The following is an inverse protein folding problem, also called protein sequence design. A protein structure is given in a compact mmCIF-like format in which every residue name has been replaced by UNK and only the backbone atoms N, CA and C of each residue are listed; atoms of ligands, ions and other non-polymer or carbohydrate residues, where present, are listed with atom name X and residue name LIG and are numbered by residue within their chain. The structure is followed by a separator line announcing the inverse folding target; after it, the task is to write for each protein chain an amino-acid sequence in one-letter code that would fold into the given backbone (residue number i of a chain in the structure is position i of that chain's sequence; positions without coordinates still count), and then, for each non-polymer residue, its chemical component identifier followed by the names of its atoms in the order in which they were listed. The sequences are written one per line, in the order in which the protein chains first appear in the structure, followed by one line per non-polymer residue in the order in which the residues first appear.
data_IF_278023160160
#
_entry.id   IF_278023160160
#
_cell.length_a   1.000
_cell.length_b   1.000
_cell.length_c   1.000
_cell.angle_alpha   90.00
_cell.angle_beta   90.00
_cell.angle_gamma   90.00
#
_symmetry.space_group_name_H-M   'P 1'
#
loop_
_entity.id
_entity.type
_entity.pdbx_description
1 polymer ?
#
# COMPACT_ATOMS: atom_id res chain seq x y z
N UNK A 1 17.97 -8.90 7.68
CA UNK A 1 16.42 -9.15 7.20
C UNK A 1 15.73 -8.25 7.47
N UNK A 2 14.91 -7.79 6.76
CA UNK A 2 13.55 -6.71 7.06
C UNK A 2 12.32 -7.40 8.25
N UNK A 3 11.99 -6.89 9.10
CA UNK A 3 10.70 -7.30 9.64
C UNK A 3 9.61 -6.06 10.13
N UNK A 4 8.97 -6.24 10.16
CA UNK A 4 7.58 -4.77 9.86
C UNK A 4 6.21 -5.43 10.84
N UNK A 5 6.14 -5.23 11.39
CA UNK A 5 5.05 -4.69 12.26
C UNK A 5 3.86 -4.49 11.68
N UNK A 6 2.60 -5.00 11.15
CA UNK A 6 1.33 -4.31 10.32
C UNK A 6 0.26 -4.12 10.69
N UNK A 7 0.49 -5.16 12.05
CA UNK A 7 -0.99 -5.24 13.06
C UNK A 7 -1.40 -4.23 13.73
N UNK A 8 -1.80 -4.63 14.66
CA UNK A 8 -2.78 -3.62 15.80
C UNK A 8 -2.36 -4.13 17.61
N UNK A 9 -1.81 -3.21 17.96
CA UNK A 9 -1.93 -3.27 19.47
C UNK A 9 -3.25 -3.03 20.91
N UNK A 10 -4.02 -3.83 21.82
CA UNK A 10 -4.59 -3.33 22.83
C UNK A 10 -4.30 -2.27 22.59
N UNK A 11 -6.08 -1.34 22.67
CA UNK A 11 -5.77 0.24 23.18
C UNK A 11 -5.98 0.32 24.39
N UNK A 12 -5.60 0.91 25.47
CA UNK A 12 -6.14 0.76 27.25
C UNK A 12 -7.17 1.56 27.00
N UNK A 13 -8.08 0.76 27.63
CA UNK A 13 -9.34 1.18 28.04
C UNK A 13 -10.43 1.11 26.96
N UNK A 14 -10.04 0.75 25.51
CA UNK A 14 -10.59 0.82 24.24
C UNK A 14 -10.80 -0.50 23.43
N UNK A 15 -10.50 -0.34 22.31
CA UNK A 15 -10.63 -1.55 21.16
C UNK A 15 -9.48 -2.51 21.65
N UNK A 16 -9.48 -3.64 21.32
CA UNK A 16 -8.61 -4.73 21.60
C UNK A 16 -7.62 -4.56 20.22
N UNK A 17 -6.08 -5.53 20.09
CA UNK A 17 -5.83 -5.39 18.51
C UNK A 17 -6.66 -6.31 17.62
N UNK A 18 -6.97 -7.21 18.38
CA UNK A 18 -7.52 -7.64 17.26
C UNK A 18 -9.04 -7.75 17.14
N UNK A 19 -10.01 -6.61 17.49
CA UNK A 19 -10.51 -5.94 16.77
C UNK A 19 -10.18 -5.03 16.05
N UNK A 20 -9.43 -4.02 15.96
CA UNK A 20 -9.07 -3.81 15.33
C UNK A 20 -8.16 -3.87 13.89
N UNK A 21 -7.75 -5.24 13.77
CA UNK A 21 -7.23 -5.85 12.86
C UNK A 21 -8.32 -6.22 12.23
N UNK A 22 -9.48 -6.85 12.41
CA UNK A 22 -10.69 -7.56 12.09
C UNK A 22 -11.37 -6.09 11.18
N UNK A 23 -11.40 -5.31 12.06
CA UNK A 23 -12.16 -4.19 11.46
C UNK A 23 -11.34 -3.56 10.43
N UNK A 24 -10.18 -3.29 10.31
CA UNK A 24 -9.13 -1.89 9.47
C UNK A 24 -8.42 -3.13 8.56
N UNK A 25 -7.60 -4.17 8.97
CA UNK A 25 -6.67 -5.17 8.30
C UNK A 25 -5.25 -4.55 8.17
N UNK A 26 -4.50 -5.32 8.02
CA UNK A 26 -3.08 -5.25 8.28
C UNK A 26 -3.00 -3.72 7.39
N UNK A 27 -1.75 -3.22 8.01
CA UNK A 27 -1.77 -1.90 7.70
C UNK A 27 -0.14 -1.67 7.59
N UNK A 28 0.13 -0.57 6.45
CA UNK A 28 1.51 -0.25 6.44
C UNK A 28 1.64 0.85 6.45
N UNK A 29 2.55 1.75 6.93
CA UNK A 29 2.53 3.51 6.80
C UNK A 29 3.41 3.60 5.64
N UNK A 30 3.08 4.05 4.44
CA UNK A 30 3.46 4.48 3.45
C UNK A 30 4.28 6.07 2.90
N UNK A 31 5.33 6.29 2.24
CA UNK A 31 5.54 7.90 1.70
C UNK A 31 5.11 7.43 0.17
N UNK A 32 4.31 8.17 -0.44
CA UNK A 32 4.24 8.00 -2.08
C UNK A 32 4.35 8.99 -2.57
N UNK A 33 4.99 9.09 -3.95
CA UNK A 33 5.28 10.34 -4.55
C UNK A 33 6.42 9.48 -5.80
N UNK A 34 6.25 10.65 -6.58
CA UNK A 34 7.60 10.41 -7.65
C UNK A 34 8.87 11.09 -8.37
N UNK A 35 10.07 10.35 -8.15
CA UNK A 35 11.00 11.01 -8.38
C UNK A 35 11.68 10.76 -10.11
N UNK A 36 11.40 11.44 -10.89
CA UNK A 36 11.78 11.32 -11.90
C UNK A 36 13.50 10.53 -12.37
N UNK A 37 14.39 10.89 -11.31
CA UNK A 37 15.55 10.45 -11.23
C UNK A 37 15.85 9.17 -10.75
N UNK A 38 14.83 8.28 -10.68
CA UNK A 38 14.30 6.73 -11.00
C UNK A 38 14.38 6.25 -12.42
N UNK A 39 15.40 5.05 -12.56
CA UNK A 39 15.16 4.47 -13.86
C UNK A 39 13.57 3.49 -13.91
N UNK A 40 13.09 3.61 -14.71
CA UNK A 40 11.84 2.99 -14.99
C UNK A 40 12.19 1.53 -15.08
N UNK A 41 10.95 0.39 -14.91
CA UNK A 41 11.18 -0.84 -14.99
C UNK A 41 12.36 -1.44 -13.75
N UNK A 42 12.56 -0.71 -12.99
CA UNK A 42 13.32 -0.79 -11.41
C UNK A 42 12.49 -0.80 -10.56
N UNK A 43 11.99 -2.40 -9.93
CA UNK A 43 11.03 -2.36 -9.02
C UNK A 43 11.93 -2.65 -7.86
N UNK A 44 11.33 -1.92 -6.63
CA UNK A 44 11.75 -2.72 -4.88
C UNK A 44 12.79 -2.13 -4.74
N UNK A 45 13.28 -0.75 -4.96
CA UNK A 45 14.58 -0.39 -4.59
C UNK A 45 14.53 0.18 -3.19
N UNK A 46 15.87 0.27 -2.48
CA UNK A 46 15.90 0.97 -1.21
C UNK A 46 16.21 2.28 -1.49
N UNK A 47 15.66 2.78 -0.81
CA UNK A 47 15.98 4.56 -0.89
C UNK A 47 15.89 5.26 0.35
N UNK A 48 16.85 5.69 0.34
CA UNK A 48 17.81 5.83 2.10
C UNK A 48 16.95 7.49 2.23
N UNK A 49 16.80 7.92 1.44
CA UNK A 49 15.92 9.27 1.50
C UNK A 49 14.38 9.64 1.02
N UNK A 50 13.47 10.27 2.07
CA UNK A 50 12.53 10.53 1.06
C UNK A 50 12.30 10.92 -0.28
N UNK A 51 10.86 10.61 -0.47
CA UNK A 51 11.11 10.74 -2.28
C UNK A 51 9.97 11.83 -2.06
N UNK A 52 9.91 12.79 -3.30
CA UNK A 52 9.04 13.97 -3.03
C UNK A 52 7.69 13.09 -3.40
N UNK A 53 6.86 13.92 -2.12
CA UNK A 53 5.54 13.57 -2.54
C UNK A 53 4.90 13.74 -0.84
N UNK A 54 4.27 12.78 -0.45
CA UNK A 54 3.70 12.54 0.87
C UNK A 54 3.79 11.69 1.21
N UNK A 55 4.00 11.97 3.25
CA UNK A 55 4.57 10.78 3.95
C UNK A 55 3.48 10.46 4.75
N UNK A 56 3.11 9.01 5.74
CA UNK A 56 2.70 8.66 6.58
C UNK A 56 0.81 8.07 6.07
N UNK A 57 1.38 7.84 4.69
CA UNK A 57 0.03 7.64 4.18
C UNK A 57 -0.18 5.97 4.41
N UNK A 58 -1.44 5.51 5.01
CA UNK A 58 -2.12 4.31 5.30
C UNK A 58 -2.21 3.44 4.20
N UNK A 59 -1.48 2.01 3.78
CA UNK A 59 -1.65 1.09 2.92
C UNK A 59 -2.25 0.27 3.81
N UNK A 60 -2.87 -0.56 2.86
CA UNK A 60 -4.13 -2.13 3.54
C UNK A 60 -2.87 -2.93 2.89
N UNK A 61 -2.69 -3.91 3.46
CA UNK A 61 -2.06 -5.51 2.96
C UNK A 61 -3.15 -6.57 2.81
N UNK A 62 -2.90 -5.96 1.31
CA UNK A 62 -4.26 -6.78 0.63
C UNK A 62 -3.88 -8.49 -0.51
N UNK A 63 -4.16 -9.45 0.31
CA UNK A 63 -4.09 -10.74 0.01
C UNK A 63 -4.71 -10.66 -1.09
N UNK A 64 -6.31 -10.21 -0.84
CA UNK A 64 -6.98 -9.94 -2.62
C UNK A 64 -6.62 -9.49 -3.35
N UNK A 65 -6.23 -8.87 -3.62
CA UNK A 65 -5.70 -7.98 -5.00
C UNK A 65 -4.08 -8.33 -5.09
N UNK A 66 -4.09 -9.09 -6.59
CA UNK A 66 -2.69 -9.19 -7.25
C UNK A 66 -1.62 -7.75 -7.68
N UNK A 67 -2.62 -6.69 -8.05
CA UNK A 67 -1.84 -5.63 -8.11
C UNK A 67 -2.07 -4.72 -6.69
N UNK A 68 -0.83 -4.12 -6.99
CA UNK A 68 -1.35 -2.14 -5.80
C UNK A 68 -1.73 -1.39 -6.48
N UNK A 69 -2.38 -0.61 -5.65
CA UNK A 69 -3.28 0.41 -6.08
C UNK A 69 -3.01 1.55 -4.56
N UNK A 70 -3.52 3.20 -5.74
CA UNK A 70 -3.36 3.85 -5.33
C UNK A 70 -4.52 5.11 -5.54
N UNK A 71 -5.08 5.75 -4.33
CA UNK A 71 -6.56 6.18 -4.59
C UNK A 71 -6.28 7.19 -5.51
N UNK A 72 -7.31 6.96 -6.36
CA UNK A 72 -7.10 8.25 -7.62
C UNK A 72 -7.35 9.79 -7.05
N UNK A 73 -7.64 10.56 -6.35
CA UNK A 73 -7.27 11.80 -5.79
C UNK A 73 -6.31 11.86 -5.59
N UNK A 74 -5.87 10.85 -4.64
CA UNK A 74 -4.43 11.26 -4.15
C UNK A 74 -3.49 11.14 -5.16
N UNK A 75 -3.37 10.09 -5.92
CA UNK A 75 -2.76 10.01 -7.50
C UNK A 75 -2.83 11.22 -8.61
N UNK A 76 -3.60 12.30 -8.23
CA UNK A 76 -4.39 13.26 -9.31
C UNK A 76 -3.49 14.28 -8.08
N UNK A 77 -3.51 14.81 -7.31
CA UNK A 77 -3.24 15.75 -6.12
C UNK A 77 -1.67 15.71 -6.11
N UNK A 78 -0.85 14.49 -6.13
CA UNK A 78 0.44 14.60 -6.62
C UNK A 78 1.13 14.71 -7.94
N UNK A 79 0.31 14.67 -8.45
CA UNK A 79 0.54 15.00 -10.12
C UNK A 79 1.20 13.49 -10.95
N UNK A 80 0.95 12.04 -9.59
CA UNK A 80 1.92 11.04 -10.43
C UNK A 80 1.43 10.75 -11.88
N UNK A 81 2.66 10.49 -12.98
CA UNK A 81 2.94 10.27 -14.34
C UNK A 81 1.72 9.46 -14.83
N UNK A 82 0.61 9.67 -15.69
CA UNK A 82 -0.22 8.62 -16.09
C UNK A 82 0.32 7.97 -17.39
N UNK A 83 0.71 6.65 -17.42
CA UNK A 83 1.51 5.95 -18.36
C UNK A 83 0.80 5.00 -19.32
N UNK A 84 -0.54 4.87 -18.38
CA UNK A 84 -1.33 4.28 -19.03
C UNK A 84 -2.66 3.68 -18.83
N UNK A 85 -3.59 3.01 -19.50
CA UNK A 85 -5.44 2.85 -18.97
C UNK A 85 -5.52 1.54 -18.92
N UNK A 86 -5.98 0.96 -18.14
CA UNK A 86 -6.66 -0.56 -17.72
C UNK A 86 -7.41 -0.67 -17.08
N UNK A 87 -8.31 -1.84 -17.67
CA UNK A 87 -9.54 -2.08 -16.93
C UNK A 87 -8.94 -3.46 -15.58
N UNK A 88 -9.58 -3.07 -14.36
CA UNK A 88 -9.66 -3.80 -13.26
C UNK A 88 -11.23 -4.31 -12.96
N UNK A 89 -11.27 -5.59 -12.58
CA UNK A 89 -12.53 -6.32 -12.23
C UNK A 89 -12.14 -6.28 -10.87
N UNK A 90 -13.41 -5.95 -10.24
CA UNK A 90 -13.39 -6.27 -8.93
C UNK A 90 -15.04 -6.82 -8.23
N UNK A 91 -15.46 -7.02 -7.54
CA UNK A 91 -17.08 -7.20 -7.19
C UNK A 91 -17.89 -6.35 -7.52
N UNK A 92 -17.77 -5.43 -7.73
CA UNK A 92 -18.95 -4.56 -8.66
C UNK A 92 -18.79 -4.34 -9.77
N UNK A 93 -17.99 -5.12 -10.77
CA UNK A 93 -17.47 -5.46 -11.72
C UNK A 93 -16.12 -4.89 -12.70
N UNK A 94 -16.22 -4.66 -13.91
CA UNK A 94 -14.85 -4.21 -14.53
C UNK A 94 -15.14 -2.73 -14.41
N UNK A 95 -14.00 -1.55 -14.37
CA UNK A 95 -13.89 -0.21 -14.70
C UNK A 95 -12.47 -0.53 -15.18
N UNK A 96 -12.45 0.95 -16.02
CA UNK A 96 -11.51 1.58 -16.41
C UNK A 96 -10.72 2.70 -15.69
N UNK A 97 -9.66 2.20 -15.48
CA UNK A 97 -8.40 3.53 -14.39
C UNK A 97 -7.18 3.80 -15.13
N UNK A 98 -6.65 4.88 -14.58
CA UNK A 98 -5.40 5.45 -15.48
C UNK A 98 -4.37 4.83 -14.31
N UNK A 99 -3.19 4.14 -15.22
CA UNK A 99 -1.91 3.90 -13.87
C UNK A 99 -0.96 4.87 -14.26
N UNK A 100 -0.01 5.35 -12.58
CA UNK A 100 0.27 6.18 -12.67
C UNK A 100 1.58 5.48 -12.05
N UNK A 101 2.89 6.29 -12.53
CA UNK A 101 4.19 5.95 -12.18
C UNK A 101 4.33 6.29 -10.67
N UNK A 102 4.82 5.81 -9.81
CA UNK A 102 5.15 6.46 -8.70
C UNK A 102 5.95 5.46 -7.70
N UNK A 103 6.72 5.79 -6.91
CA UNK A 103 7.34 5.29 -5.66
C UNK A 103 6.51 5.05 -4.89
N UNK A 104 6.42 4.38 -3.96
CA UNK A 104 6.02 3.73 -2.78
C UNK A 104 6.85 3.10 -1.66
N UNK A 105 7.32 4.38 -0.75
CA UNK A 105 8.18 4.25 0.22
C UNK A 105 7.77 3.28 1.31
N UNK A 106 8.22 2.06 2.03
CA UNK A 106 8.18 1.55 2.86
C UNK A 106 8.95 1.52 4.38
N UNK A 107 8.52 3.24 5.08
CA UNK A 107 9.84 2.93 5.77
C UNK A 107 10.90 1.63 6.97
N UNK A 108 9.06 0.94 7.63
CA UNK A 108 9.65 0.14 8.42
C UNK A 108 10.08 -1.24 7.68
N UNK A 109 10.17 -1.35 6.17
CA UNK A 109 11.08 -2.48 5.56
C UNK A 109 11.55 -2.09 5.22
N UNK A 110 12.52 -0.54 5.13
CA UNK A 110 13.53 0.04 4.33
C UNK A 110 13.03 -0.28 2.76
N UNK A 111 12.27 -0.35 2.03
CA UNK A 111 12.05 -1.12 0.74
C UNK A 111 11.11 0.32 0.12
N UNK A 112 11.31 0.21 -1.58
CA UNK A 112 10.49 1.23 -2.01
C UNK A 112 10.25 0.51 -3.58
N UNK A 113 8.92 0.48 -3.96
CA UNK A 113 7.98 -0.03 -4.81
C UNK A 113 8.48 1.03 -5.47
N UNK A 114 9.00 0.86 -7.03
CA UNK A 114 9.02 1.52 -8.57
C UNK A 114 7.86 1.24 -8.91
N UNK A 115 6.54 1.55 -9.61
CA UNK A 115 6.08 0.69 -11.22
C UNK A 115 5.17 1.74 -11.14
N UNK A 116 3.82 1.09 -11.89
CA UNK A 116 2.47 1.58 -12.26
C UNK A 116 1.84 0.99 -11.35
N UNK A 117 0.86 1.73 -10.30
CA UNK A 117 0.14 1.62 -9.80
C UNK A 117 -1.47 2.14 -10.35
N UNK A 118 -2.30 0.92 -10.26
CA UNK A 118 -3.68 1.63 -10.87
C UNK A 118 -4.59 2.78 -9.50
N UNK A 119 -5.16 3.55 -10.22
CA UNK A 119 -5.54 4.82 -9.25
C UNK A 119 -7.31 4.54 -9.34
N UNK A 120 -7.33 3.97 -8.25
CA UNK A 120 -8.34 3.66 -7.39
C UNK A 120 -9.97 4.32 -6.96
N UNK A 121 -11.01 4.75 -6.62
CA UNK A 121 -11.38 5.33 -5.84
C UNK A 121 -11.52 4.90 -4.42
N UNK A 122 -10.58 5.02 -3.40
CA UNK A 122 -10.20 4.38 -2.36
C UNK A 122 -11.09 5.38 -1.80
N UNK A 123 -10.75 6.31 -1.14
CA UNK A 123 -11.48 7.58 -0.25
C UNK A 123 -12.84 7.62 -0.98
N UNK A 124 -13.34 7.74 -1.74
CA UNK A 124 -14.54 8.15 -2.13
C UNK A 124 -15.09 7.06 -2.27
N UNK A 125 -15.37 5.41 -1.84
CA UNK A 125 -15.27 4.38 -1.80
C UNK A 125 -15.48 3.72 -0.26
N UNK A 126 -15.30 4.58 0.62
CA UNK A 126 -15.25 4.77 2.16
C UNK A 126 -14.46 4.21 2.47
N UNK A 127 -13.05 3.93 2.17
CA UNK A 127 -12.27 3.21 2.70
C UNK A 127 -11.28 4.20 3.14
N UNK A 128 -10.84 3.38 4.95
CA UNK A 128 -10.18 4.17 5.34
C UNK A 128 -8.63 4.38 4.64
N UNK A 129 -8.40 3.57 4.09
CA UNK A 129 -6.56 3.53 3.18
C UNK A 129 -6.56 4.38 1.82
N UNK A 130 -5.53 5.08 1.42
CA UNK A 130 -5.25 5.40 0.73
C UNK A 130 -4.22 4.75 -0.75
N UNK A 131 -3.64 3.90 0.09
CA UNK A 131 -2.84 2.96 -0.86
C UNK A 131 -3.53 1.01 -0.43
N UNK A 132 -3.63 -0.08 -1.44
CA UNK A 132 -3.25 -1.39 -1.38
C UNK A 132 -1.76 -1.89 -1.80
N UNK A 133 -1.46 -2.61 -1.17
CA UNK A 133 -0.64 -3.58 -1.53
C UNK A 133 -0.61 -4.84 -1.54
N UNK A 134 -0.61 -5.33 -2.82
CA UNK A 134 -0.87 -6.32 -3.29
C UNK A 134 -0.04 -7.18 -3.45
N UNK A 135 -0.49 -8.59 -4.11
CA UNK A 135 0.35 -10.38 -4.03
C UNK A 135 1.85 -9.52 -4.75
N UNK A 136 1.63 -8.80 -5.93
CA UNK A 136 2.92 -8.64 -6.81
C UNK A 136 4.16 -8.36 -5.30
N UNK A 137 3.88 -7.62 -4.59
CA UNK A 137 4.98 -7.01 -3.43
C UNK A 137 4.72 -8.51 -2.60
N UNK A 138 3.50 -8.84 -2.44
CA UNK A 138 3.83 -9.80 -0.78
C UNK A 138 4.44 -11.26 -1.27
N UNK A 139 4.98 -11.43 -2.42
CA UNK A 139 5.49 -12.27 -3.08
C UNK A 139 6.89 -12.96 -2.24
N UNK A 140 7.13 -11.70 -1.82
CA UNK A 140 8.75 -11.37 -1.30
C UNK A 140 9.04 -11.59 0.11
N UNK A 141 7.47 -12.12 0.98
CA UNK A 141 7.37 -11.85 2.38
C UNK A 141 6.72 -13.05 2.79
N UNK A 142 7.20 -13.52 3.98
CA UNK A 142 6.53 -14.12 4.92
C UNK A 142 5.16 -13.44 5.55
N UNK A 143 4.26 -13.51 6.13
CA UNK A 143 3.13 -13.01 6.87
C UNK A 143 2.89 -14.03 7.46
N UNK A 144 2.83 -13.21 8.75
CA UNK A 144 2.35 -14.53 9.68
C UNK A 144 1.00 -13.23 10.26
N UNK A 145 -0.48 -14.35 10.24
CA UNK A 145 -1.04 -13.17 11.03
C UNK A 145 -1.93 -13.88 11.95
N UNK A 146 -1.93 -13.07 13.09
CA UNK A 146 -2.22 -13.63 14.65
C UNK A 146 -3.03 -13.23 14.71
N UNK A 147 -4.87 -13.40 14.14
CA UNK A 147 -6.04 -12.58 14.56
C UNK A 147 -6.67 -12.67 15.88
N UNK A 148 -5.96 -13.80 16.78
CA UNK A 148 -6.61 -13.35 18.53
C UNK A 148 -6.16 -12.65 19.16
N UNK A 149 -5.07 -12.00 18.38
CA UNK A 149 -4.04 -10.95 19.38
C UNK A 149 -4.35 -10.01 18.58
N UNK A 150 -4.32 -9.66 17.41
CA UNK A 150 -4.38 -8.43 16.45
C UNK A 150 -2.75 -8.45 15.78
N UNK A 151 -2.05 -9.32 16.08
CA UNK A 151 -0.55 -9.37 15.40
C UNK A 151 -0.15 -9.70 14.05
N UNK A 152 0.15 -8.65 13.20
CA UNK A 152 0.40 -9.13 11.53
C UNK A 152 2.16 -8.85 11.42
N UNK A 153 2.97 -9.69 11.14
CA UNK A 153 4.36 -9.11 10.79
C UNK A 153 4.62 -9.64 9.25
N UNK A 154 5.26 -9.18 8.69
CA UNK A 154 6.39 -9.34 7.40
C UNK A 154 7.68 -9.22 7.82
N UNK A 155 8.27 -10.26 6.98
CA UNK A 155 9.39 -10.79 6.83
C UNK A 155 9.77 -10.99 5.71
N UNK A 156 11.14 -11.05 5.33
CA UNK A 156 12.03 -11.37 4.05
C UNK A 156 12.55 -12.61 4.41
#
# INVERSE_FOLDING_TARGET
MAESKCGFDNVPGGASGSALLMTYGPTLMVNIGFDPAYKTGTLNIPHPLPIPGITGIRALVDTGASQSCIDSLLAAQLNLPIVDRRTVSGVHGSQEVNMHLAQVHIPSLGMTIYGAFAGVHLAAGGQPHMALIGRTFLQRYTMVYEGKTGTVTLSD
#
